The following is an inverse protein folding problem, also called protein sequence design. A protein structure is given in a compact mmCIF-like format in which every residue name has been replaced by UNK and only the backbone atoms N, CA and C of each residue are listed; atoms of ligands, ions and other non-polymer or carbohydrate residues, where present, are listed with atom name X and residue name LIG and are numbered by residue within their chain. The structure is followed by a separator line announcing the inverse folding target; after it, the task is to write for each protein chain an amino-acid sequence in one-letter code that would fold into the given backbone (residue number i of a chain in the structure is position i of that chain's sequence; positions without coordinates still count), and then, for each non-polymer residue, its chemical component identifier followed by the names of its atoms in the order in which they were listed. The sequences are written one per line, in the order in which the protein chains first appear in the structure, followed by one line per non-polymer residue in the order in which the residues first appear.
data_IF_708829039528
#
_entry.id   IF_708829039528
#
_cell.length_a   1.000
_cell.length_b   1.000
_cell.length_c   1.000
_cell.angle_alpha   90.00
_cell.angle_beta   90.00
_cell.angle_gamma   90.00
#
_symmetry.space_group_name_H-M   'P 1'
#
loop_
_entity.id
_entity.type
_entity.pdbx_description
1 polymer ?
#
# COMPACT_ATOMS: atom_id res chain seq x y z
N UNK A 1 -5.24 18.97 9.21
CA UNK A 1 -6.56 19.66 8.31
C UNK A 1 -6.45 18.67 6.58
N UNK A 2 -7.80 18.22 6.17
CA UNK A 2 -7.98 17.21 5.28
C UNK A 2 -8.21 18.25 3.91
N UNK A 3 -7.77 17.50 2.49
CA UNK A 3 -8.29 17.94 1.48
C UNK A 3 -9.47 17.64 0.80
N UNK A 4 -10.02 19.24 0.99
CA UNK A 4 -11.57 19.39 0.56
C UNK A 4 -11.46 18.77 -0.68
N UNK A 5 -10.52 19.17 -2.10
CA UNK A 5 -10.49 18.95 -3.09
C UNK A 5 -10.29 17.28 -3.57
N UNK A 6 -9.84 16.62 -2.44
CA UNK A 6 -9.49 14.73 -2.93
C UNK A 6 -11.58 13.88 -2.55
N UNK A 7 -11.33 13.30 -3.94
CA UNK A 7 -12.75 12.37 -3.87
C UNK A 7 -12.54 11.71 -2.09
N UNK A 8 -13.71 11.26 -1.96
CA UNK A 8 -13.78 10.74 0.14
C UNK A 8 -13.17 9.03 -0.15
N UNK A 9 -13.05 8.46 -1.78
CA UNK A 9 -12.53 7.06 -1.63
C UNK A 9 -11.08 7.16 -1.35
N UNK A 10 -10.30 7.77 -2.20
CA UNK A 10 -9.01 8.18 -1.76
C UNK A 10 -8.44 8.78 -0.13
N UNK A 11 -9.53 9.63 0.62
CA UNK A 11 -9.66 9.68 2.30
C UNK A 11 -9.29 8.35 2.57
N UNK A 12 -10.54 7.35 2.63
CA UNK A 12 -11.19 6.42 2.82
C UNK A 12 -9.87 5.15 3.10
N UNK A 13 -9.36 4.79 1.76
CA UNK A 13 -8.17 4.17 1.60
C UNK A 13 -7.08 4.85 2.15
N UNK A 14 -6.82 6.07 1.72
CA UNK A 14 -5.33 6.59 2.34
C UNK A 14 -4.64 6.87 3.70
N UNK A 15 -5.93 7.23 4.27
CA UNK A 15 -6.20 8.04 5.82
C UNK A 15 -6.63 6.57 6.53
N UNK A 16 -7.57 5.87 5.87
CA UNK A 16 -8.43 4.41 7.13
C UNK A 16 -7.77 3.51 7.06
N UNK A 17 -8.16 2.63 6.16
CA UNK A 17 -7.85 1.53 5.47
C UNK A 17 -6.61 1.00 5.63
N UNK A 18 -5.60 1.80 4.90
CA UNK A 18 -4.55 1.21 4.69
C UNK A 18 -3.44 1.22 5.70
N UNK A 19 -3.14 2.36 5.92
CA UNK A 19 -2.54 2.77 7.42
C UNK A 19 -2.75 1.83 7.98
N UNK A 20 -3.95 1.57 8.96
CA UNK A 20 -4.67 0.30 9.61
C UNK A 20 -3.87 -1.10 9.36
N UNK A 21 -3.93 -1.27 7.88
CA UNK A 21 -4.16 -2.70 7.44
C UNK A 21 -2.46 -2.77 7.36
N UNK A 22 -1.40 -1.89 7.22
CA UNK A 22 -0.21 -1.94 6.92
C UNK A 22 0.40 -2.19 8.59
N UNK A 23 -0.23 -1.03 9.27
CA UNK A 23 0.45 -1.45 10.90
C UNK A 23 -0.10 -2.73 11.38
N UNK A 24 -1.09 -3.09 11.06
CA UNK A 24 -1.87 -4.68 11.54
C UNK A 24 -0.98 -6.01 11.41
N UNK A 25 -0.52 -5.84 9.65
CA UNK A 25 0.06 -6.49 9.39
C UNK A 25 1.62 -6.70 9.57
N UNK A 26 1.96 -5.78 9.94
CA UNK A 26 3.78 -5.26 10.32
C UNK A 26 3.44 -6.08 12.29
N UNK A 27 2.67 -5.93 12.55
CA UNK A 27 2.54 -5.94 13.90
C UNK A 27 1.81 -7.81 14.25
N UNK A 28 1.45 -8.19 12.95
CA UNK A 28 1.58 -10.22 12.94
C UNK A 28 2.26 -10.72 11.98
N UNK A 29 3.87 -9.88 11.77
CA UNK A 29 4.75 -10.14 11.47
C UNK A 29 5.94 -10.24 12.83
N UNK A 30 5.70 -9.19 13.35
CA UNK A 30 6.50 -9.67 14.96
C UNK A 30 5.78 -10.43 15.76
N UNK A 31 4.41 -10.66 15.65
CA UNK A 31 4.05 -11.48 16.78
C UNK A 31 3.61 -12.64 16.75
N UNK A 32 3.50 -12.88 15.20
CA UNK A 32 2.78 -14.40 14.44
C UNK A 32 3.39 -14.41 13.13
N UNK A 33 4.93 -14.06 12.98
CA UNK A 33 5.79 -14.38 11.74
C UNK A 33 5.40 -16.22 10.90
N UNK A 34 5.25 -16.73 11.73
CA UNK A 34 4.71 -18.28 10.86
C UNK A 34 3.65 -17.61 9.99
N UNK A 35 2.00 -17.38 10.47
CA UNK A 35 1.38 -17.67 10.05
C UNK A 35 0.65 -16.64 9.08
N UNK A 36 1.74 -15.71 9.14
CA UNK A 36 2.03 -14.65 8.02
C UNK A 36 2.85 -15.32 7.14
N UNK A 37 4.09 -15.69 6.93
CA UNK A 37 4.68 -16.18 5.63
C UNK A 37 3.71 -17.40 5.22
N UNK A 38 2.66 -18.48 6.25
CA UNK A 38 1.76 -19.52 5.56
C UNK A 38 0.83 -19.27 4.90
N UNK A 39 0.75 -17.72 4.66
CA UNK A 39 -0.63 -16.64 3.60
C UNK A 39 0.01 -17.18 2.04
N UNK A 40 1.23 -17.10 2.21
CA UNK A 40 1.81 -17.01 1.20
C UNK A 40 2.84 -18.32 0.53
N UNK A 41 3.24 -18.83 1.78
CA UNK A 41 3.93 -19.97 1.62
C UNK A 41 3.37 -21.42 2.27
N UNK A 42 2.58 -22.63 1.31
CA UNK A 42 1.50 -23.68 2.13
C UNK A 42 2.88 -24.10 3.48
N UNK A 43 2.25 -24.38 4.32
CA UNK A 43 3.18 -25.34 5.42
C UNK A 43 3.47 -26.69 4.88
N UNK A 44 2.98 -27.03 3.72
CA UNK A 44 3.46 -28.78 3.29
C UNK A 44 4.72 -28.04 2.29
N UNK A 45 4.82 -27.14 1.93
CA UNK A 45 6.16 -26.83 1.24
C UNK A 45 7.72 -26.57 1.93
N UNK A 46 7.42 -26.04 3.00
CA UNK A 46 7.87 -25.47 4.08
C UNK A 46 7.40 -24.88 5.48
N UNK A 47 8.15 -24.26 6.50
CA UNK A 47 8.11 -23.69 7.84
C UNK A 47 8.97 -22.59 7.78
N UNK A 48 8.68 -21.81 8.54
CA UNK A 48 9.82 -20.73 9.34
C UNK A 48 10.74 -21.43 9.95
N UNK A 49 11.77 -21.02 9.10
CA UNK A 49 13.17 -21.41 10.37
C UNK A 49 13.13 -20.47 11.49
N UNK A 50 12.85 -20.21 12.93
CA UNK A 50 13.43 -19.25 13.83
C UNK A 50 14.39 -18.31 13.69
N UNK A 51 16.05 -18.97 13.23
CA UNK A 51 16.90 -18.28 12.66
C UNK A 51 16.59 -16.99 11.51
N UNK A 52 15.34 -17.34 10.45
CA UNK A 52 15.21 -15.86 9.63
C UNK A 52 14.08 -14.85 10.19
N UNK A 53 13.21 -15.16 11.52
CA UNK A 53 12.55 -14.31 11.91
C UNK A 53 13.08 -12.48 12.28
N UNK A 54 14.72 -12.64 12.26
CA UNK A 54 15.09 -11.28 11.91
C UNK A 54 14.68 -10.80 10.39
N UNK A 55 14.17 -11.32 9.20
CA UNK A 55 13.56 -10.91 8.04
C UNK A 55 12.25 -10.59 8.32
N UNK A 56 11.23 -11.42 8.97
CA UNK A 56 10.20 -10.83 9.33
C UNK A 56 10.08 -9.78 10.01
N UNK A 57 11.10 -9.71 11.01
CA UNK A 57 10.96 -8.61 11.89
C UNK A 57 11.68 -7.03 11.09
N UNK A 58 11.76 -7.51 10.18
CA UNK A 58 12.64 -5.75 9.04
C UNK A 58 11.91 -5.75 8.63
N UNK A 59 11.06 -6.74 8.01
CA UNK A 59 9.73 -6.37 7.31
C UNK A 59 8.62 -5.65 7.67
N UNK A 60 8.34 -6.75 9.46
CA UNK A 60 7.18 -5.94 10.18
C UNK A 60 7.36 -4.46 10.28
N UNK A 61 9.11 -4.01 10.31
CA UNK A 61 8.99 -2.41 10.95
C UNK A 61 9.18 -1.81 10.02
N UNK A 62 9.35 -2.43 8.25
CA UNK A 62 8.71 -1.55 7.28
C UNK A 62 7.41 -1.67 7.25
N UNK A 63 6.20 -2.53 7.26
CA UNK A 63 4.58 -2.46 7.43
C UNK A 63 4.39 -0.98 7.95
N UNK A 64 4.78 -0.95 9.42
CA UNK A 64 4.54 -0.07 10.52
C UNK A 64 4.82 1.02 9.91
N UNK A 65 6.42 1.38 9.42
CA UNK A 65 6.88 2.77 8.58
C UNK A 65 6.01 3.40 7.86
N UNK A 66 5.70 2.20 6.85
CA UNK A 66 4.82 2.83 5.80
C UNK A 66 3.70 3.30 6.28
N UNK A 67 2.59 2.35 7.33
CA UNK A 67 1.93 3.23 8.15
C UNK A 67 1.80 4.10 8.88
N UNK A 68 2.39 4.32 9.88
CA UNK A 68 2.86 5.75 9.94
C UNK A 68 3.49 6.75 9.91
N UNK A 69 4.31 6.19 8.49
CA UNK A 69 4.50 7.63 7.37
C UNK A 69 3.27 8.30 6.84
N UNK A 70 2.41 7.20 6.09
CA UNK A 70 2.00 7.78 5.46
C UNK A 70 0.68 8.50 6.36
N UNK A 71 0.11 7.47 7.47
CA UNK A 71 -1.13 8.25 8.23
C UNK A 71 -0.57 9.72 8.63
N UNK A 72 0.49 9.45 9.31
CA UNK A 72 1.22 11.26 9.78
C UNK A 72 1.20 12.27 8.71
N UNK A 73 1.83 11.82 7.65
CA UNK A 73 2.53 12.62 6.51
C UNK A 73 1.02 13.47 5.88
N UNK A 74 -0.19 12.51 5.56
CA UNK A 74 -1.14 12.96 4.84
C UNK A 74 -1.90 13.50 5.78
N UNK A 75 -2.10 12.92 7.70
CA UNK A 75 -3.01 13.75 8.05
C UNK A 75 -2.75 15.20 8.50
N UNK A 76 -1.53 15.58 8.29
CA UNK A 76 -0.65 17.12 8.53
C UNK A 76 -0.58 17.65 7.33
N UNK A 77 -0.74 17.10 5.87
CA UNK A 77 -0.24 18.33 5.50
C UNK A 77 -1.48 18.44 4.18
N UNK A 78 -2.42 19.68 3.38
CA UNK A 78 -3.16 19.86 2.41
C UNK A 78 -2.30 19.96 1.07
N UNK A 79 -1.12 19.82 1.19
CA UNK A 79 -0.37 19.92 -0.61
C UNK A 79 -0.13 18.62 -0.92
N UNK A 80 -1.53 18.45 -2.14
CA UNK A 80 -1.69 17.96 -3.22
C UNK A 80 -1.04 17.39 -4.07
N UNK A 81 0.42 17.87 -4.07
CA UNK A 81 2.30 17.82 -4.67
C UNK A 81 2.73 16.29 -3.28
N UNK A 82 2.36 16.70 -2.04
CA UNK A 82 2.80 15.32 -0.65
C UNK A 82 2.49 14.17 -1.52
N UNK A 83 1.04 14.69 -1.51
CA UNK A 83 -0.04 13.36 -1.29
C UNK A 83 0.45 12.86 -2.91
N UNK A 84 -0.08 13.04 -3.60
CA UNK A 84 1.07 12.55 -5.34
C UNK A 84 2.54 11.78 -5.05
N UNK A 85 3.45 12.20 -4.51
CA UNK A 85 4.67 11.88 -4.71
C UNK A 85 4.75 10.92 -3.42
N UNK A 86 3.96 10.55 -2.20
CA UNK A 86 3.84 9.69 -1.31
C UNK A 86 3.24 8.78 -1.95
N UNK A 87 2.13 8.16 -2.92
CA UNK A 87 1.35 7.48 -3.34
C UNK A 87 2.08 6.74 -4.69
N UNK A 88 3.31 7.68 -5.65
CA UNK A 88 3.81 7.22 -6.39
C UNK A 88 5.40 6.32 -5.57
N UNK A 89 5.34 7.15 -4.66
CA UNK A 89 6.81 6.27 -4.00
C UNK A 89 6.05 4.99 -3.21
N UNK A 90 4.82 4.66 -2.77
CA UNK A 90 4.36 3.70 -2.40
C UNK A 90 4.25 2.87 -3.74
N UNK A 91 3.51 3.03 -4.84
CA UNK A 91 3.14 2.51 -5.86
C UNK A 91 3.91 1.63 -6.53
N UNK A 92 5.04 2.24 -6.71
CA UNK A 92 6.10 1.71 -7.07
C UNK A 92 7.12 1.19 -6.44
N UNK A 93 7.39 1.59 -5.04
CA UNK A 93 8.56 0.75 -3.65
C UNK A 93 8.20 -0.43 -3.27
N UNK A 94 6.52 -0.26 -2.90
CA UNK A 94 6.02 -1.17 -1.93
C UNK A 94 4.60 -2.40 -3.24
N UNK A 95 3.79 -1.46 -3.49
CA UNK A 95 2.82 -2.57 -4.64
C UNK A 95 3.57 -3.29 -5.54
N UNK A 96 4.10 -2.58 -6.27
CA UNK A 96 4.73 -2.99 -7.47
C UNK A 96 6.06 -4.45 -6.75
N UNK A 97 6.37 -4.25 -5.66
CA UNK A 97 7.46 -5.05 -5.18
C UNK A 97 6.57 -6.06 -4.82
N UNK A 98 5.66 -5.82 -3.74
CA UNK A 98 4.79 -6.36 -3.29
C UNK A 98 3.91 -7.67 -4.75
N UNK A 99 3.65 -6.90 -4.83
CA UNK A 99 2.87 -7.66 -6.76
C UNK A 99 3.73 -8.76 -7.05
N UNK A 100 4.99 -8.36 -7.84
CA UNK A 100 6.39 -9.33 -8.11
C UNK A 100 6.84 -10.12 -7.25
N UNK A 101 6.71 -10.11 -5.67
CA UNK A 101 7.12 -11.20 -4.96
C UNK A 101 6.10 -11.77 -5.01
N UNK A 102 4.75 -12.06 -5.13
CA UNK A 102 3.65 -12.96 -5.52
C UNK A 102 3.72 -14.06 -6.27
N UNK A 103 3.91 -12.86 -7.56
CA UNK A 103 4.17 -13.54 -8.97
C UNK A 103 5.36 -14.14 -8.66
N UNK A 104 6.71 -14.52 -8.13
CA UNK A 104 7.60 -15.75 -8.02
C UNK A 104 7.33 -16.20 -6.97
N UNK A 105 6.94 -15.93 -5.72
CA UNK A 105 6.23 -16.96 -5.03
C UNK A 105 5.16 -18.40 -5.64
N UNK A 106 4.56 -18.06 -6.23
CA UNK A 106 3.47 -18.61 -6.90
C UNK A 106 4.59 -19.51 -8.40
N UNK A 107 5.26 -18.52 -8.70
CA UNK A 107 5.74 -19.17 -9.94
C UNK A 107 6.66 -20.64 -9.62
N UNK A 108 7.78 -19.97 -8.81
CA UNK A 108 8.04 -21.47 -7.48
C UNK A 108 7.38 -22.60 -7.06
N UNK A 109 6.47 -22.13 -6.66
CA UNK A 109 5.56 -23.27 -6.59
C UNK A 109 4.30 -24.02 -7.43
N UNK A 110 4.81 -23.43 -8.53
CA UNK A 110 3.88 -24.26 -10.30
C UNK A 110 2.55 -23.56 -9.86
N UNK A 111 2.57 -22.54 -9.10
CA UNK A 111 0.96 -22.34 -8.74
C UNK A 111 0.70 -20.67 -9.83
N UNK A 112 1.14 -20.66 -10.80
CA UNK A 112 0.05 -19.76 -11.51
C UNK A 112 -1.00 -19.55 -12.22
N UNK A 113 -1.62 -20.59 -12.30
CA UNK A 113 -2.93 -21.56 -12.99
C UNK A 113 -3.66 -20.36 -11.76
N UNK A 114 -4.69 -19.15 -11.46
CA UNK A 114 -5.87 -18.63 -10.69
C UNK A 114 -6.42 -19.77 -10.32
N UNK A 115 -6.88 -20.41 -10.83
CA UNK A 115 -7.78 -22.13 -10.00
C UNK A 115 -6.97 -22.72 -9.09
N UNK A 116 -5.77 -22.51 -9.02
CA UNK A 116 -5.40 -23.35 -7.78
C UNK A 116 -4.91 -22.30 -6.64
N UNK A 117 -5.61 -21.29 -6.70
CA UNK A 117 -5.17 -20.01 -5.66
C UNK A 117 -5.65 -20.15 -4.64
N UNK A 118 -5.01 -20.26 -3.27
CA UNK A 118 -6.05 -20.30 -1.77
C UNK A 118 -6.65 -18.63 -1.72
N UNK A 119 -7.65 -18.83 -0.64
CA UNK A 119 -7.68 -17.68 -0.33
C UNK A 119 -7.24 -16.65 -0.01
N UNK A 120 -5.87 -17.17 0.91
CA UNK A 120 -5.05 -16.10 0.99
C UNK A 120 -4.10 -15.51 -0.18
N UNK A 121 -3.90 -16.33 -1.07
CA UNK A 121 -3.53 -15.63 -2.12
C UNK A 121 -4.67 -15.07 -3.44
N UNK A 122 -6.02 -15.24 -3.14
CA UNK A 122 -6.93 -14.04 -3.83
C UNK A 122 -6.88 -12.83 -2.80
N UNK A 123 -6.75 -12.97 -1.79
CA UNK A 123 -6.99 -11.56 -0.54
C UNK A 123 -5.61 -10.67 -0.85
N UNK A 124 -4.38 -11.21 -1.11
CA UNK A 124 -3.46 -10.85 -0.99
C UNK A 124 -3.34 -9.55 -2.39
N UNK A 125 -3.67 -10.61 -3.40
CA UNK A 125 -3.23 -9.76 -4.63
C UNK A 125 -4.12 -9.21 -5.26
N UNK A 126 -6.05 -9.32 -4.70
CA UNK A 126 -6.32 -8.14 -4.96
C UNK A 126 -6.86 -7.15 -4.06
N UNK A 127 -6.30 -6.88 -3.18
CA UNK A 127 -5.80 -6.38 -1.49
C UNK A 127 -5.14 -5.63 -2.25
N UNK A 128 -4.26 -5.95 -2.76
CA UNK A 128 -2.94 -4.97 -3.28
C UNK A 128 -2.92 -4.07 -4.66
N UNK A 129 -3.70 -4.85 -5.84
CA UNK A 129 -3.84 -4.86 -6.88
C UNK A 129 -5.01 -3.28 -6.42
N UNK A 130 -5.83 -3.56 -5.84
CA UNK A 130 -6.80 -2.56 -5.35
C UNK A 130 -6.23 -1.46 -5.39
N UNK A 131 -5.18 -1.28 -3.89
CA UNK A 131 -4.58 -0.01 -3.31
C UNK A 131 -3.59 0.69 -4.72
N UNK A 132 -3.07 -0.50 -5.12
CA UNK A 132 -1.97 0.10 -6.25
C UNK A 132 -2.95 0.74 -7.01
N UNK A 133 -4.01 0.24 -7.49
CA UNK A 133 -4.94 0.73 -9.20
C UNK A 133 -5.39 2.60 -8.03
N UNK A 134 -5.96 2.31 -7.08
CA UNK A 134 -6.35 3.97 -5.89
C UNK A 134 -5.09 4.61 -6.22
N UNK A 135 -3.99 4.06 -6.00
CA UNK A 135 -2.73 5.01 -6.22
C UNK A 135 -2.19 5.42 -7.64
N UNK A 136 -2.93 4.32 -9.05
CA UNK A 136 -2.00 4.84 -10.25
C UNK A 136 -3.56 6.17 -10.71
N UNK A 137 -4.50 5.68 -10.29
CA UNK A 137 -5.55 6.56 -9.93
C UNK A 137 -5.34 8.05 -9.70
N UNK A 138 -5.01 7.81 -8.63
CA UNK A 138 -4.72 9.54 -7.90
C UNK A 138 -3.89 9.92 -8.42
N UNK A 139 -2.48 9.35 -8.76
CA UNK A 139 -1.24 9.77 -9.57
C UNK A 139 -1.67 10.31 -10.89
N UNK A 140 -2.78 9.47 -11.63
CA UNK A 140 -2.92 10.18 -12.80
C UNK A 140 -3.82 11.25 -12.69
N UNK A 141 -4.74 11.70 -11.71
CA UNK A 141 -5.36 12.92 -11.08
C UNK A 141 -6.58 12.42 -11.36
N UNK A 142 -7.01 11.40 -11.35
CA UNK A 142 -9.09 10.70 -11.38
C UNK A 142 -9.27 11.49 -10.26
N UNK A 143 -10.41 12.03 -10.90
CA UNK A 143 -11.24 12.34 -9.97
C UNK A 143 -11.09 13.91 -8.73
N UNK A 144 -9.63 14.18 -8.77
CA UNK A 144 -8.99 15.67 -8.90
C UNK A 144 -9.88 16.76 -8.53
N UNK A 145 -10.26 17.54 -8.06
CA UNK A 145 -10.92 18.72 -8.77
C UNK A 145 -9.96 19.77 -8.67
N UNK A 146 -9.12 20.53 -9.84
CA UNK A 146 -8.04 21.77 -9.97
C UNK A 146 -8.67 22.74 -8.61
N UNK A 147 -8.35 23.13 -7.91
CA UNK A 147 -8.39 24.34 -7.08
C UNK A 147 -8.29 25.61 -8.02
N UNK A 148 -9.11 26.02 -8.37
CA UNK A 148 -9.07 27.40 -9.46
C UNK A 148 -7.88 28.30 -8.81
N UNK A 149 -6.37 27.81 -9.31
CA UNK A 149 -5.42 28.83 -9.01
C UNK A 149 -5.63 30.32 -9.64
N UNK A 150 -5.73 31.13 -8.87
CA UNK A 150 -5.01 31.96 -8.90
C UNK A 150 -5.47 33.00 -10.25
N UNK A 151 -6.11 32.88 -11.04
CA UNK A 151 -5.84 33.86 -12.84
C UNK A 151 -6.75 35.22 -12.39
N UNK A 152 -6.62 35.43 -11.38
CA UNK A 152 -7.04 36.92 -10.83
C UNK A 152 -5.59 38.27 -10.23
N UNK A 153 -4.50 38.06 -10.89
CA UNK A 153 -3.35 38.79 -10.66
C UNK A 153 -2.40 39.38 -11.54
N UNK A 154 -3.26 39.43 -12.95
CA UNK A 154 -2.91 39.95 -13.66
C UNK A 154 -4.04 41.33 -14.98
N UNK A 155 -5.32 41.83 -14.10
CA UNK A 155 -5.80 42.55 -14.47
C UNK A 155 -6.21 43.60 -14.21
N UNK A 156 -5.61 44.14 -12.39
CA UNK A 156 -5.57 45.38 -12.01
C UNK A 156 -3.76 45.99 -11.45
N UNK A 157 -2.90 46.04 -12.27
CA UNK A 157 -1.98 47.10 -12.34
C UNK A 157 -1.93 48.00 -13.53
N UNK A 158 -2.82 48.20 -14.02
CA UNK A 158 -2.73 49.05 -15.04
C UNK A 158 -2.77 50.40 -14.48
#
# INVERSE_FOLDING_TARGET
MIPKNIPLLYHIVFLGWEPLSAIGGGLQLLTNPADFVHNFVPRTLTTLDPLQNILTNELGAAYISVGAIQGLLLTNTEDLRIWRLLNISLLVGWDAVLMYSYWRSLSVQNRLDWTTWRPSDWAAILITGFVGATRLAFAAGVGLTRAKAHAKRSSKAD
#
